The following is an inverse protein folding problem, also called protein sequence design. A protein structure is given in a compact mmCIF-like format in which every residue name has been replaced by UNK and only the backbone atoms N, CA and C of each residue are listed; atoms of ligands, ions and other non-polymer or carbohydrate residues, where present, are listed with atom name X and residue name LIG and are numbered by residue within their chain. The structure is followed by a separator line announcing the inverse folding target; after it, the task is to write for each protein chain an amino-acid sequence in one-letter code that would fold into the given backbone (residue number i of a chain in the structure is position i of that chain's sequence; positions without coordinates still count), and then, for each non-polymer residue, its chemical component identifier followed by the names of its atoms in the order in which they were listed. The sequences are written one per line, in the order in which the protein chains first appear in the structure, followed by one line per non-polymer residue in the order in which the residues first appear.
data_IF_233091153538
#
_entry.id   IF_233091153538
#
_cell.length_a   1.000
_cell.length_b   1.000
_cell.length_c   1.000
_cell.angle_alpha   90.00
_cell.angle_beta   90.00
_cell.angle_gamma   90.00
#
_symmetry.space_group_name_H-M   'P 1'
#
loop_
_entity.id
_entity.type
_entity.pdbx_description
1 polymer ?
#
# COMPACT_ATOMS: atom_id res chain seq x y z
N UNK A 1 2.20 -20.82 31.48
CA UNK A 1 1.95 -19.47 31.38
C UNK A 1 0.18 -19.18 30.71
N UNK A 2 -0.83 -18.61 30.47
CA UNK A 2 -1.98 -18.63 29.73
C UNK A 2 -1.71 -17.73 28.57
N UNK A 3 -1.65 -18.01 27.20
CA UNK A 3 -1.37 -16.99 26.16
C UNK A 3 -2.52 -15.81 26.23
N UNK A 4 -1.56 -14.60 25.89
CA UNK A 4 -2.21 -13.54 25.94
C UNK A 4 -3.08 -13.14 24.97
N UNK A 5 -4.45 -12.70 25.17
CA UNK A 5 -5.40 -12.52 24.08
C UNK A 5 -4.82 -11.11 23.19
N UNK A 6 -5.78 -11.31 21.80
CA UNK A 6 -5.40 -10.28 21.04
C UNK A 6 -5.08 -8.87 21.70
N UNK A 7 -6.51 -9.02 22.17
CA UNK A 7 -6.88 -7.47 23.14
C UNK A 7 -5.76 -7.29 24.11
N UNK A 8 -5.53 -8.04 24.89
CA UNK A 8 -4.23 -8.01 26.58
C UNK A 8 -3.20 -7.70 25.48
N UNK A 9 -2.76 -8.15 24.52
CA UNK A 9 -1.60 -7.70 23.62
C UNK A 9 -1.52 -6.15 23.48
N UNK A 10 -2.88 -6.06 22.51
CA UNK A 10 -2.90 -4.48 21.79
C UNK A 10 -2.98 -3.59 23.21
N UNK A 11 -3.36 -3.53 24.41
CA UNK A 11 -3.77 -2.98 25.23
C UNK A 11 -2.23 -2.77 25.94
N UNK A 12 -1.26 -3.55 25.88
CA UNK A 12 -0.29 -3.23 26.52
C UNK A 12 0.75 -2.83 25.66
N UNK A 13 0.94 -3.07 24.51
CA UNK A 13 1.84 -2.93 23.19
C UNK A 13 1.53 -1.34 22.51
N UNK A 14 0.02 -1.35 22.62
CA UNK A 14 -0.13 0.35 22.01
C UNK A 14 -0.59 0.63 22.70
N UNK A 15 -1.48 0.78 23.80
CA UNK A 15 -2.52 1.65 24.67
C UNK A 15 -1.13 2.01 25.26
N UNK A 16 -1.00 1.47 26.10
CA UNK A 16 0.18 1.84 27.25
C UNK A 16 1.53 2.52 26.88
N UNK A 17 2.08 2.18 25.21
CA UNK A 17 3.07 3.37 24.77
C UNK A 17 2.36 4.41 24.02
N UNK A 18 0.80 4.54 23.69
CA UNK A 18 0.49 6.26 23.07
C UNK A 18 0.71 6.62 24.59
N UNK A 19 -0.16 6.39 26.00
CA UNK A 19 0.24 6.88 26.97
C UNK A 19 1.03 7.35 27.15
N UNK A 20 1.90 6.77 27.25
CA UNK A 20 3.93 7.28 27.71
C UNK A 20 4.06 8.48 26.49
N UNK A 21 3.92 8.11 24.87
CA UNK A 21 4.50 8.85 24.27
C UNK A 21 3.88 10.27 23.91
N UNK A 22 2.47 10.10 24.31
CA UNK A 22 1.36 11.19 24.14
C UNK A 22 1.56 12.01 25.19
N UNK A 23 1.98 11.60 26.63
CA UNK A 23 2.60 12.36 27.85
C UNK A 23 3.91 13.17 27.07
N UNK A 24 4.65 12.46 27.03
CA UNK A 24 5.91 13.42 26.15
C UNK A 24 5.67 14.14 25.38
N UNK A 25 4.96 13.77 23.90
CA UNK A 25 4.47 14.76 23.39
C UNK A 25 4.19 16.11 23.72
N UNK A 26 3.03 16.47 24.62
CA UNK A 26 2.53 16.93 25.29
C UNK A 26 3.65 17.87 26.42
N UNK A 27 4.70 17.94 26.92
CA UNK A 27 5.08 18.33 27.18
C UNK A 27 6.43 18.97 26.72
N UNK A 28 6.22 18.53 25.30
CA UNK A 28 7.40 19.26 24.49
C UNK A 28 7.53 21.08 24.31
N UNK A 29 8.49 21.76 24.74
CA UNK A 29 8.07 23.27 24.66
C UNK A 29 7.90 23.80 23.23
N UNK A 30 6.74 23.72 22.47
CA UNK A 30 5.92 24.21 21.25
C UNK A 30 5.30 25.29 22.30
N UNK A 31 5.23 26.49 21.74
CA UNK A 31 4.08 27.60 22.21
C UNK A 31 2.79 27.48 21.76
N UNK A 32 2.91 26.69 21.15
CA UNK A 32 1.50 26.11 19.93
C UNK A 32 0.65 25.04 20.69
N UNK A 33 1.76 23.82 21.09
CA UNK A 33 1.06 22.76 21.54
C UNK A 33 0.64 22.61 23.14
N UNK A 34 1.66 23.05 23.92
CA UNK A 34 1.55 22.92 25.52
C UNK A 34 0.53 23.58 26.20
N UNK A 35 -0.03 24.48 25.62
CA UNK A 35 -1.36 25.07 26.16
C UNK A 35 -2.76 24.50 25.28
N UNK A 36 -2.33 23.73 24.33
CA UNK A 36 -3.67 23.03 23.25
C UNK A 36 -3.86 22.03 24.01
N UNK A 37 -2.72 21.00 24.56
CA UNK A 37 -2.50 19.51 25.10
C UNK A 37 -3.34 19.95 26.19
N UNK A 38 -3.09 20.63 27.04
CA UNK A 38 -3.91 20.99 28.38
C UNK A 38 -5.08 21.23 28.76
N UNK A 39 -5.33 22.41 27.41
CA UNK A 39 -7.24 21.97 27.07
C UNK A 39 -7.89 21.23 26.90
N UNK A 40 -7.31 20.13 25.73
CA UNK A 40 -8.07 19.42 25.35
C UNK A 40 -8.69 18.55 25.92
N UNK A 41 -8.50 18.22 27.09
CA UNK A 41 -8.86 17.31 28.02
C UNK A 41 -10.22 18.00 28.98
N UNK A 42 -10.45 19.04 29.27
CA UNK A 42 -11.02 20.45 29.42
C UNK A 42 -12.13 20.26 28.87
N UNK A 43 -11.99 20.40 27.31
CA UNK A 43 -12.47 20.70 26.25
C UNK A 43 -14.12 19.53 26.02
N UNK A 44 -13.16 18.21 25.71
CA UNK A 44 -13.51 16.59 25.53
C UNK A 44 -14.58 16.74 26.77
N UNK A 45 -14.35 16.93 28.21
CA UNK A 45 -15.15 16.77 28.96
C UNK A 45 -16.65 17.69 29.00
N UNK A 46 -15.88 18.55 28.95
CA UNK A 46 -17.41 19.95 28.32
C UNK A 46 -18.51 19.65 27.43
N UNK A 47 -17.77 19.25 26.08
CA UNK A 47 -18.23 18.19 25.20
C UNK A 47 -19.05 16.91 25.23
N UNK A 48 -18.62 16.25 26.26
CA UNK A 48 -19.14 15.06 27.23
C UNK A 48 -20.19 15.71 27.43
N UNK A 49 -20.69 16.45 28.83
CA UNK A 49 -21.39 16.91 29.47
C UNK A 49 -22.57 17.72 28.77
N UNK A 50 -22.05 19.00 27.67
CA UNK A 50 -23.01 19.37 26.87
C UNK A 50 -23.93 18.38 26.12
N UNK A 51 -23.56 17.02 25.75
CA UNK A 51 -24.14 15.99 24.58
C UNK A 51 -25.17 15.55 25.71
N UNK A 52 -24.66 15.33 26.99
CA UNK A 52 -25.64 14.69 27.76
C UNK A 52 -26.88 15.48 28.01
N UNK A 53 -26.26 16.73 27.87
CA UNK A 53 -27.63 17.66 27.85
C UNK A 53 -28.17 17.71 27.30
N UNK A 54 -27.99 17.31 25.83
CA UNK A 54 -28.97 17.52 24.32
C UNK A 54 -28.38 18.88 23.74
N UNK A 55 -27.40 19.44 24.11
CA UNK A 55 -27.06 20.78 23.33
C UNK A 55 -26.80 20.70 22.52
N UNK A 56 -27.00 21.76 21.34
CA UNK A 56 -26.11 21.38 20.01
C UNK A 56 -24.80 21.96 19.99
N UNK A 57 -24.02 21.55 19.07
CA UNK A 57 -21.96 21.66 19.34
C UNK A 57 -21.98 23.36 19.19
N UNK A 58 -22.85 23.74 18.56
CA UNK A 58 -22.29 25.37 17.95
C UNK A 58 -22.67 25.65 19.97
N UNK A 59 -23.50 25.46 20.59
CA UNK A 59 -23.83 26.16 21.92
C UNK A 59 -22.80 25.61 22.93
N UNK A 60 -22.45 24.47 22.81
CA UNK A 60 -21.34 23.98 23.43
C UNK A 60 -20.17 24.61 22.87
N UNK A 61 -19.73 24.76 22.43
CA UNK A 61 -18.66 25.84 21.90
C UNK A 61 -18.36 27.10 22.34
N UNK A 62 -19.87 27.43 21.95
CA UNK A 62 -20.01 28.97 22.44
C UNK A 62 -19.64 28.82 24.43
N UNK A 63 -20.71 28.56 25.26
CA UNK A 63 -20.18 28.17 26.29
C UNK A 63 -18.86 27.83 26.77
N UNK A 64 -18.61 26.95 26.37
CA UNK A 64 -16.90 27.01 26.13
C UNK A 64 -16.04 27.78 26.79
N UNK A 65 -15.84 28.70 25.37
CA UNK A 65 -15.04 29.85 25.33
C UNK A 65 -15.83 30.37 26.55
N UNK A 66 -17.08 31.42 26.46
CA UNK A 66 -17.79 32.20 27.64
C UNK A 66 -16.52 31.80 28.60
N UNK A 67 -17.25 30.51 29.65
CA UNK A 67 -16.63 30.35 30.54
C UNK A 67 -15.16 30.45 30.60
N UNK A 68 -14.06 30.26 29.95
CA UNK A 68 -12.95 29.88 29.77
C UNK A 68 -11.87 30.79 29.02
N UNK A 69 -12.63 31.68 27.83
CA UNK A 69 -11.80 32.64 27.18
C UNK A 69 -12.44 33.63 27.04
N UNK A 70 -13.63 34.58 27.79
CA UNK A 70 -14.27 35.51 27.98
C UNK A 70 -14.27 36.54 27.32
N UNK A 71 -12.47 37.10 27.38
CA UNK A 71 -11.86 38.38 26.48
C UNK A 71 -11.08 37.80 24.62
N UNK A 72 -11.76 36.73 24.19
CA UNK A 72 -11.38 36.17 23.32
C UNK A 72 -12.06 36.49 21.87
N UNK A 73 -11.56 37.25 21.22
CA UNK A 73 -12.91 37.30 19.45
C UNK A 73 -13.28 35.79 19.08
N UNK A 74 -14.21 36.00 18.09
CA UNK A 74 -14.35 35.13 17.30
C UNK A 74 -13.05 34.34 16.62
N UNK A 75 -12.48 35.20 16.09
CA UNK A 75 -11.16 34.75 15.60
C UNK A 75 -10.25 33.79 16.37
N UNK A 76 -10.11 34.62 17.59
CA UNK A 76 -9.04 33.70 18.50
C UNK A 76 -9.45 32.54 19.12
N UNK A 77 -11.33 32.13 18.97
CA UNK A 77 -11.79 31.22 18.86
C UNK A 77 -11.55 30.06 18.10
N UNK A 78 -11.88 30.96 17.23
CA UNK A 78 -11.64 29.46 15.60
C UNK A 78 -10.26 29.28 15.72
N UNK A 79 -9.43 30.14 16.00
CA UNK A 79 -8.01 29.56 15.92
C UNK A 79 -7.59 28.60 17.00
N UNK A 80 -8.14 28.93 18.25
CA UNK A 80 -7.99 27.56 19.59
C UNK A 80 -8.71 26.51 18.77
N UNK A 81 -9.69 26.52 18.08
CA UNK A 81 -10.27 25.13 17.70
C UNK A 81 -9.65 24.43 16.75
N UNK A 82 -9.13 25.42 16.14
CA UNK A 82 -8.11 24.90 14.53
C UNK A 82 -6.83 23.82 15.33
N UNK A 83 -6.54 24.78 16.35
CA UNK A 83 -5.19 24.09 17.21
C UNK A 83 -5.81 22.71 17.70
N UNK A 84 -6.80 22.63 18.66
CA UNK A 84 -6.97 21.41 18.78
C UNK A 84 -7.31 20.34 18.03
N UNK A 85 -8.00 20.26 16.73
CA UNK A 85 -8.23 19.63 15.81
C UNK A 85 -6.45 19.45 15.45
N UNK A 86 -5.42 20.27 15.12
CA UNK A 86 -4.46 20.16 14.78
C UNK A 86 -3.92 18.85 15.42
N UNK A 87 -3.85 19.38 16.79
CA UNK A 87 -3.16 18.20 17.96
C UNK A 87 -3.77 17.18 18.03
N UNK A 88 -5.23 17.04 18.04
CA UNK A 88 -5.80 15.16 17.75
C UNK A 88 -5.20 15.05 16.50
N UNK A 89 -5.05 15.63 15.10
CA UNK A 89 -4.45 14.96 14.11
C UNK A 89 -3.08 14.13 14.47
N UNK A 90 -2.20 14.86 15.01
CA UNK A 90 -1.09 14.32 15.44
C UNK A 90 -1.01 13.28 16.47
N UNK A 91 -2.04 13.21 17.82
CA UNK A 91 -2.05 12.05 18.13
C UNK A 91 -2.29 10.73 17.40
N UNK A 92 -3.25 11.32 16.26
CA UNK A 92 -3.59 9.80 15.77
C UNK A 92 -2.21 9.30 14.84
N UNK A 93 -1.38 10.32 14.23
CA UNK A 93 -0.23 9.94 13.74
C UNK A 93 0.76 9.53 14.50
N UNK A 94 0.68 9.82 15.74
CA UNK A 94 1.42 9.06 16.61
C UNK A 94 1.12 7.46 16.80
N UNK A 95 -0.41 7.53 16.99
CA UNK A 95 -1.02 6.10 17.53
C UNK A 95 -0.85 5.19 16.26
N UNK A 96 -1.11 5.49 15.10
CA UNK A 96 -0.82 4.84 13.90
C UNK A 96 0.54 4.42 13.93
N UNK A 97 1.82 4.96 14.35
CA UNK A 97 3.21 4.69 14.23
C UNK A 97 3.06 3.22 15.21
N UNK A 98 2.34 3.67 16.70
CA UNK A 98 2.61 2.74 17.36
C UNK A 98 1.61 1.37 17.64
N UNK A 99 0.86 1.57 16.69
CA UNK A 99 0.43 0.28 16.26
C UNK A 99 1.47 -0.82 15.06
N UNK A 100 1.67 0.78 14.21
CA UNK A 100 2.98 -0.55 13.03
C UNK A 100 4.07 -0.73 13.34
N UNK A 101 4.52 -0.04 14.61
CA UNK A 101 5.52 -0.36 15.04
C UNK A 101 5.01 -2.20 16.14
N UNK A 102 4.21 -2.19 16.81
CA UNK A 102 3.56 -3.46 17.37
C UNK A 102 3.03 -4.23 16.96
N UNK A 103 2.90 -4.36 15.57
CA UNK A 103 1.85 -4.93 14.37
C UNK A 103 2.72 -6.39 14.39
N UNK A 104 3.68 -6.76 14.79
CA UNK A 104 4.32 -8.07 14.66
C UNK A 104 4.00 -9.19 16.21
N UNK A 105 3.60 -8.03 17.20
CA UNK A 105 3.85 -8.31 18.53
C UNK A 105 2.22 -8.59 18.84
N UNK A 106 1.26 -8.12 18.37
CA UNK A 106 -0.31 -7.91 18.45
C UNK A 106 -0.73 -9.39 17.70
N UNK A 107 -0.16 -9.76 16.00
CA UNK A 107 -0.57 -10.45 15.47
C UNK A 107 0.47 -11.68 15.16
N UNK A 108 -0.38 -12.66 15.68
CA UNK A 108 0.24 -14.28 15.75
C UNK A 108 0.28 -14.40 14.41
N UNK A 109 1.65 -14.47 13.60
CA UNK A 109 1.83 -15.15 12.26
C UNK A 109 1.91 -16.71 12.22
N UNK A 110 2.41 -17.28 13.33
CA UNK A 110 2.22 -18.66 13.39
C UNK A 110 0.33 -19.42 13.86
N UNK A 111 0.36 -18.55 14.22
CA UNK A 111 -1.04 -18.63 14.44
C UNK A 111 -2.11 -19.40 13.53
N UNK A 112 -3.39 -19.51 13.82
CA UNK A 112 -4.51 -19.82 13.19
C UNK A 112 -4.85 -19.38 12.14
N UNK A 113 -5.06 -18.63 10.77
CA UNK A 113 -5.52 -18.23 9.94
C UNK A 113 -4.70 -18.14 9.22
N UNK A 114 -3.40 -18.50 9.39
CA UNK A 114 -2.10 -18.52 8.59
C UNK A 114 -2.19 -19.57 7.58
N UNK A 115 -1.13 -19.00 6.11
CA UNK A 115 -1.08 -20.34 5.26
C UNK A 115 -0.27 -20.93 6.27
N UNK A 116 0.69 -21.14 6.93
CA UNK A 116 1.30 -22.48 7.71
C UNK A 116 0.17 -23.00 8.81
N UNK A 117 -0.35 -22.55 9.29
CA UNK A 117 -1.58 -23.15 10.18
C UNK A 117 -2.77 -24.12 9.31
N UNK A 118 -3.37 -23.25 8.25
CA UNK A 118 -3.77 -24.45 6.97
C UNK A 118 -3.24 -25.44 6.60
N UNK A 119 -1.50 -25.56 6.07
CA UNK A 119 -0.38 -26.27 6.05
C UNK A 119 -0.64 -27.31 7.07
N UNK A 120 -0.70 -27.00 8.55
CA UNK A 120 -0.61 -28.23 9.56
C UNK A 120 -1.95 -28.55 9.45
N UNK A 121 -3.00 -27.86 9.75
CA UNK A 121 -4.41 -28.40 10.14
C UNK A 121 -4.71 -29.55 8.73
N UNK A 122 -4.36 -28.86 7.25
CA UNK A 122 -4.37 -29.99 6.63
C UNK A 122 -3.83 -31.49 6.16
N UNK A 123 -2.59 -31.30 6.90
CA UNK A 123 -1.65 -32.48 6.78
C UNK A 123 -2.42 -33.43 7.85
N UNK A 124 -2.31 -32.36 9.38
CA UNK A 124 -2.96 -33.78 10.13
C UNK A 124 -4.40 -34.22 10.00
N UNK A 125 -5.45 -33.19 9.03
CA UNK A 125 -6.34 -34.29 8.81
C UNK A 125 -6.24 -35.08 7.64
N UNK A 126 -5.55 -35.48 7.06
CA UNK A 126 -5.10 -35.46 5.75
C UNK A 126 -5.89 -35.06 4.52
N UNK A 127 -5.99 -34.15 4.87
CA UNK A 127 -6.74 -33.14 3.06
C UNK A 127 -5.65 -31.91 2.61
N UNK A 128 -4.47 -32.89 2.30
CA UNK A 128 -3.66 -31.63 1.87
C UNK A 128 -3.86 -32.05 0.03
N UNK A 129 -4.81 -33.23 -0.66
CA UNK A 129 -5.02 -32.84 -1.73
C UNK A 129 -6.02 -31.95 -2.02
N UNK A 130 -7.10 -31.95 -1.06
CA UNK A 130 -8.16 -30.86 -1.13
C UNK A 130 -7.79 -29.14 -1.02
N UNK A 131 -6.36 -28.94 -0.45
CA UNK A 131 -5.98 -27.87 -0.08
C UNK A 131 -5.10 -27.77 -1.44
N UNK A 132 -4.49 -28.29 -2.00
CA UNK A 132 -4.21 -27.83 -3.47
C UNK A 132 -5.16 -27.93 -4.38
N UNK A 133 -6.15 -28.74 -4.15
CA UNK A 133 -7.01 -28.58 -5.06
C UNK A 133 -7.90 -27.20 -5.43
N UNK A 134 -8.58 -26.83 -3.64
CA UNK A 134 -8.74 -25.11 -3.37
C UNK A 134 -7.66 -24.46 -3.64
N UNK A 135 -6.59 -23.85 -3.57
CA UNK A 135 -5.87 -22.97 -3.86
C UNK A 135 -5.49 -23.15 -5.76
N UNK A 136 -5.24 -23.90 -6.20
CA UNK A 136 -5.72 -24.21 -7.66
C UNK A 136 -6.70 -23.18 -8.44
N UNK A 137 -8.04 -22.95 -7.81
CA UNK A 137 -8.82 -22.28 -7.95
C UNK A 137 -9.46 -21.21 -6.79
N UNK A 138 -8.72 -21.15 -5.83
CA UNK A 138 -8.86 -19.82 -5.58
C UNK A 138 -8.33 -18.54 -5.56
N UNK A 139 -8.91 -17.26 -5.69
CA UNK A 139 -8.44 -16.03 -6.17
C UNK A 139 -9.15 -14.96 -5.74
N UNK A 140 -7.97 -13.98 -4.77
CA UNK A 140 -8.24 -12.96 -4.14
C UNK A 140 -8.07 -11.28 -4.77
N UNK A 141 -8.55 -10.96 -4.68
CA UNK A 141 -8.58 -9.64 -6.05
C UNK A 141 -8.50 -8.36 -4.99
N UNK A 142 -7.54 -8.30 -4.11
CA UNK A 142 -7.35 -6.52 -3.06
C UNK A 142 -7.36 -5.46 -4.32
N UNK A 143 -8.20 -4.51 -4.26
CA UNK A 143 -8.46 -3.50 -4.79
C UNK A 143 -7.52 -2.37 -4.12
N UNK A 144 -6.97 -1.35 -4.88
CA UNK A 144 -6.34 0.04 -4.29
C UNK A 144 -7.17 0.99 -4.72
N UNK A 145 -7.66 1.79 -3.95
CA UNK A 145 -8.69 2.46 -4.38
C UNK A 145 -8.54 3.87 -4.02
N UNK A 146 -9.37 5.13 -4.57
CA UNK A 146 -8.54 6.59 -4.65
C UNK A 146 -8.94 7.26 -3.03
N UNK A 147 -9.66 6.56 -2.24
CA UNK A 147 -10.50 7.19 -1.14
C UNK A 147 -9.56 6.29 0.08
N UNK A 148 -8.54 6.83 0.49
CA UNK A 148 -7.70 6.51 1.71
C UNK A 148 -8.39 7.18 2.93
N UNK A 149 -9.12 7.19 3.74
CA UNK A 149 -9.71 7.24 4.93
C UNK A 149 -9.10 8.69 5.24
N UNK A 150 -7.71 8.18 5.30
CA UNK A 150 -6.15 9.05 5.59
C UNK A 150 -5.39 9.20 4.94
N UNK A 151 -5.45 10.10 4.12
CA UNK A 151 -4.48 10.72 3.16
C UNK A 151 -3.57 11.77 3.97
N UNK A 152 -2.27 11.60 4.79
CA UNK A 152 -1.28 11.83 4.94
C UNK A 152 -0.21 12.79 4.20
N UNK A 153 0.46 13.76 3.77
CA UNK A 153 1.22 14.48 3.34
C UNK A 153 2.01 13.46 3.27
N UNK A 154 3.38 13.12 2.54
CA UNK A 154 4.58 12.23 2.42
C UNK A 154 5.55 12.39 3.36
N UNK A 155 5.30 14.27 3.42
CA UNK A 155 6.37 14.41 5.22
C UNK A 155 6.35 13.92 6.37
N UNK A 156 4.73 13.17 6.30
CA UNK A 156 3.83 12.90 7.34
C UNK A 156 4.05 11.12 7.51
N UNK A 157 4.00 11.00 6.47
CA UNK A 157 4.33 9.27 6.33
C UNK A 157 5.80 8.65 6.37
N UNK A 158 6.81 9.82 6.12
CA UNK A 158 7.80 9.57 6.51
C UNK A 158 8.18 9.47 8.16
N UNK A 159 7.74 10.72 9.03
CA UNK A 159 7.59 10.32 10.09
C UNK A 159 7.05 9.24 11.10
N UNK A 160 6.02 8.67 10.23
CA UNK A 160 5.13 7.63 10.54
C UNK A 160 6.21 6.59 10.79
N UNK A 161 7.19 6.49 9.64
CA UNK A 161 8.04 5.38 9.43
C UNK A 161 9.01 5.37 10.41
N UNK A 162 9.64 6.07 10.74
CA UNK A 162 10.80 6.49 11.22
C UNK A 162 10.26 6.20 12.97
N UNK A 163 9.18 6.66 13.30
CA UNK A 163 8.93 6.80 14.52
C UNK A 163 8.45 5.38 14.57
N UNK A 164 8.08 4.83 14.35
CA UNK A 164 7.66 3.36 13.91
C UNK A 164 9.31 2.54 14.03
N UNK A 165 9.92 2.60 13.35
CA UNK A 165 11.30 2.38 13.72
C UNK A 165 11.70 2.64 14.93
N UNK A 166 11.56 3.74 15.55
CA UNK A 166 12.57 4.55 16.82
C UNK A 166 12.36 3.68 18.08
N UNK A 167 10.64 3.17 17.48
CA UNK A 167 9.57 2.63 18.48
C UNK A 167 10.14 1.49 18.96
N UNK A 168 10.38 0.60 17.53
CA UNK A 168 10.85 -1.07 17.56
C UNK A 168 12.14 -1.15 18.24
N UNK A 169 12.88 -0.19 17.87
CA UNK A 169 14.30 0.06 18.81
C UNK A 169 14.62 0.37 19.96
N UNK A 170 13.16 1.07 20.57
CA UNK A 170 13.01 1.70 21.64
C UNK A 170 14.34 2.86 22.10
N UNK A 171 14.31 3.50 20.94
CA UNK A 171 15.55 4.24 20.96
C UNK A 171 14.39 6.06 21.50
N UNK A 172 14.92 6.27 22.62
CA UNK A 172 14.04 7.25 23.11
C UNK A 172 14.44 8.46 22.81
N UNK A 173 15.69 8.91 22.21
CA UNK A 173 16.29 10.15 22.01
C UNK A 173 15.87 10.31 20.93
N UNK A 174 15.68 9.58 19.72
CA UNK A 174 14.77 9.35 18.30
C UNK A 174 13.37 10.02 18.54
N UNK A 175 12.71 9.24 19.28
CA UNK A 175 11.77 9.37 19.64
C UNK A 175 10.96 10.73 19.86
N UNK A 176 12.07 11.08 20.51
CA UNK A 176 11.58 12.60 21.25
C UNK A 176 11.87 13.47 20.05
N UNK A 177 12.97 13.39 19.24
CA UNK A 177 12.95 14.23 17.90
C UNK A 177 11.97 14.24 17.03
N UNK A 178 11.54 13.21 16.47
CA UNK A 178 10.63 12.57 15.64
C UNK A 178 9.21 12.98 15.64
N UNK A 179 8.97 13.49 17.38
CA UNK A 179 7.98 14.02 17.87
C UNK A 179 7.44 15.51 17.92
N UNK A 180 9.30 15.73 18.34
CA UNK A 180 9.36 17.08 18.17
C UNK A 180 9.15 17.61 16.71
N UNK A 181 9.31 16.62 15.33
CA UNK A 181 9.13 17.28 14.10
C UNK A 181 7.59 17.04 14.04
N UNK A 182 7.43 16.12 14.33
CA UNK A 182 5.67 15.76 14.42
C UNK A 182 4.89 16.96 14.47
N UNK A 183 5.25 17.66 15.67
CA UNK A 183 4.49 19.14 15.91
C UNK A 183 4.59 20.17 15.43
N UNK A 184 5.67 20.14 14.32
CA UNK A 184 6.03 21.47 13.86
C UNK A 184 5.78 20.72 12.27
N UNK A 185 5.26 19.82 11.88
CA UNK A 185 5.34 19.94 10.60
C UNK A 185 3.55 19.83 10.07
N UNK A 186 3.30 21.10 9.03
CA UNK A 186 1.94 21.25 8.70
C UNK A 186 1.16 19.86 8.18
N UNK A 187 -0.48 19.63 8.36
CA UNK A 187 -0.56 18.83 7.86
C UNK A 187 -1.22 18.88 6.83
N UNK A 188 -1.45 20.44 6.68
CA UNK A 188 -2.53 20.65 5.40
C UNK A 188 -1.76 21.26 4.44
N UNK A 189 -2.10 20.67 3.04
CA UNK A 189 -1.51 21.27 2.09
C UNK A 189 -2.57 22.15 1.10
N UNK A 190 -1.66 23.18 0.60
CA UNK A 190 -2.68 24.11 0.36
C UNK A 190 -3.48 23.90 -1.15
N UNK A 191 -3.17 22.81 -2.01
CA UNK A 191 -3.46 22.10 -3.21
C UNK A 191 -3.98 20.89 -2.84
N UNK A 192 -5.31 20.61 -3.46
CA UNK A 192 -6.03 19.42 -3.36
C UNK A 192 -4.79 18.23 -4.21
N UNK A 193 -4.67 17.59 -4.14
CA UNK A 193 -3.66 16.27 -4.94
C UNK A 193 -4.84 16.10 -5.93
N UNK A 194 -4.33 16.12 -7.34
CA UNK A 194 -4.63 15.52 -8.32
C UNK A 194 -5.19 14.06 -8.69
N UNK A 195 -6.07 13.93 -9.13
CA UNK A 195 -6.58 12.05 -9.54
C UNK A 195 -4.95 11.25 -9.98
N UNK A 196 -4.14 11.80 -11.11
CA UNK A 196 -2.95 11.66 -11.23
C UNK A 196 -1.81 11.03 -9.78
N UNK A 197 -1.79 12.17 -9.17
CA UNK A 197 -1.10 12.54 -8.12
C UNK A 197 -1.34 11.21 -6.72
N UNK A 198 -2.57 10.99 -6.80
CA UNK A 198 -3.32 10.12 -5.75
C UNK A 198 -2.93 8.26 -6.40
N UNK A 199 -3.12 8.60 -7.78
CA UNK A 199 -2.46 7.08 -8.30
C UNK A 199 -0.94 6.96 -8.09
N UNK A 200 -0.03 7.56 -8.35
CA UNK A 200 1.11 7.90 -8.18
C UNK A 200 1.71 7.62 -6.86
N UNK A 201 0.94 7.82 -5.66
CA UNK A 201 0.93 8.28 -4.30
C UNK A 201 0.47 6.40 -4.14
N UNK A 202 -0.71 5.51 -4.67
CA UNK A 202 -0.83 4.31 -4.57
C UNK A 202 0.30 3.23 -5.44
N UNK A 203 0.88 4.01 -6.36
CA UNK A 203 1.79 3.41 -7.18
C UNK A 203 2.60 2.96 -6.45
N UNK A 204 2.78 3.72 -5.16
CA UNK A 204 4.73 3.70 -4.44
C UNK A 204 4.14 2.22 -3.43
N UNK A 205 2.97 1.88 -3.06
CA UNK A 205 2.94 0.40 -2.90
C UNK A 205 2.92 -0.61 -3.49
N UNK A 206 2.12 -0.22 -4.63
CA UNK A 206 2.65 -1.85 -5.74
C UNK A 206 3.86 -1.99 -5.41
N UNK A 207 5.02 -1.29 -5.58
CA UNK A 207 6.54 -1.09 -5.90
C UNK A 207 7.16 -1.63 -4.58
N UNK A 208 6.98 -1.40 -3.62
CA UNK A 208 7.51 -1.53 -2.34
C UNK A 208 6.50 -2.30 -0.90
N UNK A 209 5.79 -2.57 -1.70
CA UNK A 209 4.80 -3.60 -0.09
C UNK A 209 4.41 -4.79 -1.37
N UNK A 210 3.19 -4.51 -2.04
CA UNK A 210 2.85 -5.45 -2.92
C UNK A 210 3.79 -6.29 -3.82
N UNK A 211 4.28 -5.88 -4.48
CA UNK A 211 5.45 -6.58 -5.22
C UNK A 211 6.70 -7.97 -4.97
N UNK A 212 6.37 -7.35 -3.07
CA UNK A 212 7.40 -8.47 -2.44
C UNK A 212 6.33 -9.54 -2.26
N UNK A 213 5.30 -8.69 -1.09
CA UNK A 213 4.73 -9.53 -0.64
C UNK A 213 3.73 -10.49 -1.27
N UNK A 214 3.44 -10.48 -2.42
CA UNK A 214 2.21 -11.25 -3.19
C UNK A 214 3.33 -12.31 -4.10
N UNK A 215 4.51 -12.18 -4.13
CA UNK A 215 6.09 -13.14 -4.64
C UNK A 215 5.90 -14.06 -3.45
N UNK A 216 6.43 -13.82 -2.40
CA UNK A 216 6.38 -14.38 -1.08
C UNK A 216 5.44 -15.33 -0.95
N UNK A 217 4.70 -14.27 -0.93
CA UNK A 217 2.70 -15.47 -0.86
C UNK A 217 2.92 -16.78 -1.85
N UNK A 218 3.31 -16.39 -3.14
CA UNK A 218 3.08 -17.22 -4.28
C UNK A 218 4.38 -18.25 -4.09
N UNK A 219 5.70 -17.78 -3.62
CA UNK A 219 6.77 -18.57 -3.41
C UNK A 219 6.33 -19.35 -2.29
N UNK A 220 5.53 -18.94 -0.71
CA UNK A 220 5.52 -19.42 0.12
C UNK A 220 4.20 -21.24 -0.40
N UNK A 221 3.15 -20.88 -0.99
CA UNK A 221 2.56 -21.76 -1.40
C UNK A 221 3.02 -23.13 -2.28
N UNK A 222 3.81 -22.43 -3.23
CA UNK A 222 4.65 -23.20 -4.41
C UNK A 222 5.85 -23.95 -3.53
N UNK A 223 6.46 -24.16 -2.75
CA UNK A 223 7.58 -24.65 -1.98
C UNK A 223 7.06 -25.58 -0.76
N UNK A 224 5.98 -24.96 -0.08
CA UNK A 224 5.48 -25.63 1.25
C UNK A 224 4.35 -26.50 0.86
N UNK A 225 3.72 -26.18 0.18
CA UNK A 225 2.01 -26.95 -0.53
C UNK A 225 2.23 -27.30 -1.74
N UNK A 226 2.44 -27.00 -3.07
CA UNK A 226 3.05 -28.06 -4.10
C UNK A 226 3.78 -28.35 -4.07
N UNK A 227 5.19 -28.87 -3.18
CA UNK A 227 5.88 -29.80 -3.08
C UNK A 227 6.98 -29.11 -4.11
N UNK A 228 7.32 -27.91 -4.33
CA UNK A 228 8.44 -26.73 -5.35
C UNK A 228 7.33 -27.24 -6.51
N UNK A 229 6.56 -27.68 -7.22
CA UNK A 229 6.03 -27.71 -8.24
C UNK A 229 5.35 -26.53 -8.79
N UNK A 230 5.57 -25.89 -9.94
CA UNK A 230 4.49 -24.98 -10.19
C UNK A 230 3.21 -24.91 -10.87
N UNK A 231 2.23 -24.27 -10.15
CA UNK A 231 0.55 -24.20 -10.50
C UNK A 231 0.29 -22.99 -10.99
N UNK A 232 -0.79 -23.39 -12.31
CA UNK A 232 -1.15 -21.97 -12.98
C UNK A 232 -1.92 -20.79 -12.71
N UNK A 233 -2.14 -20.88 -11.38
CA UNK A 233 -3.03 -20.23 -10.24
C UNK A 233 -2.56 -18.74 -10.11
N UNK A 234 -2.68 -17.70 -10.66
CA UNK A 234 -1.99 -16.24 -10.07
C UNK A 234 -2.33 -16.04 -8.29
N UNK A 235 -3.17 -16.54 -8.10
CA UNK A 235 -3.68 -16.44 -6.25
C UNK A 235 -4.33 -15.16 -5.96
N UNK A 236 -2.85 -14.30 -6.46
CA UNK A 236 -3.38 -12.51 -6.20
C UNK A 236 -3.44 -12.26 -7.23
N UNK A 237 -4.68 -11.07 -7.79
CA UNK A 237 -4.45 -10.09 -9.01
C UNK A 237 -4.95 -8.63 -8.60
N UNK A 238 -3.85 -8.17 -8.11
CA UNK A 238 -4.44 -6.55 -7.83
C UNK A 238 -5.01 -5.74 -8.78
N UNK A 239 -6.25 -5.06 -8.27
CA UNK A 239 -7.46 -4.23 -8.64
C UNK A 239 -6.93 -2.48 -8.55
N UNK A 240 -6.99 -1.78 -9.39
CA UNK A 240 -6.41 -0.27 -9.00
C UNK A 240 -7.60 0.56 -9.94
N UNK A 241 -8.37 1.45 -8.66
CA UNK A 241 -9.37 2.16 -9.07
C UNK A 241 -8.47 3.87 -9.55
N UNK A 242 -7.50 4.20 -8.92
CA UNK A 242 -7.03 5.87 -9.07
C UNK A 242 -6.76 6.33 -10.75
N UNK A 243 -7.49 7.20 -11.19
CA UNK A 243 -6.88 7.46 -12.27
C UNK A 243 -7.91 6.34 -13.51
N UNK A 244 -8.87 5.28 -13.24
CA UNK A 244 -9.93 4.85 -13.91
C UNK A 244 -11.30 5.14 -13.98
N UNK A 245 -11.41 5.03 -11.75
CA UNK A 245 -12.95 5.86 -11.34
C UNK A 245 -13.32 7.08 -11.30
N UNK A 246 -13.91 7.26 -12.27
CA UNK A 246 -14.90 8.43 -12.22
C UNK A 246 -16.15 8.82 -11.22
N UNK A 247 -16.60 8.31 -10.97
CA UNK A 247 -17.64 8.24 -9.59
C UNK A 247 -18.03 9.68 -9.75
N UNK A 248 -18.44 10.49 -11.01
CA UNK A 248 -18.79 11.84 -11.20
C UNK A 248 -17.65 13.13 -11.13
N UNK A 249 -16.56 12.46 -10.97
CA UNK A 249 -15.28 13.39 -10.92
C UNK A 249 -15.12 13.41 -12.11
N UNK A 250 -15.31 14.79 -12.25
CA UNK A 250 -14.41 15.67 -14.31
C UNK A 250 -13.06 15.47 -14.05
N UNK A 251 -12.77 15.58 -12.89
CA UNK A 251 -10.89 15.37 -13.08
C UNK A 251 -10.41 14.13 -13.53
N UNK A 252 -11.33 13.09 -13.35
CA UNK A 252 -10.79 11.47 -13.92
C UNK A 252 -10.95 11.65 -15.43
N UNK A 253 -9.87 12.40 -16.27
CA UNK A 253 -10.05 12.44 -17.84
C UNK A 253 -9.37 11.19 -18.05
N UNK A 254 -10.08 11.15 -19.52
CA UNK A 254 -9.26 9.91 -20.67
C UNK A 254 -7.40 10.16 -20.52
N UNK A 255 -7.31 11.06 -20.79
CA UNK A 255 -5.41 11.42 -20.48
C UNK A 255 -5.45 10.98 -18.99
N UNK A 256 -6.06 10.99 -17.95
CA UNK A 256 -5.43 11.01 -16.93
C UNK A 256 -5.65 9.41 -16.70
N UNK A 257 -6.78 8.52 -17.20
CA UNK A 257 -6.30 7.25 -16.90
C UNK A 257 -5.37 6.62 -18.24
N UNK A 258 -4.63 7.20 -19.51
CA UNK A 258 -4.05 6.20 -19.84
C UNK A 258 -2.13 6.39 -19.35
N UNK A 259 -2.74 7.47 -18.53
CA UNK A 259 -1.21 8.11 -17.43
C UNK A 259 -1.12 7.33 -16.84
N UNK A 260 -2.12 6.87 -15.82
CA UNK A 260 -2.44 5.85 -14.91
C UNK A 260 -1.79 4.38 -15.33
N UNK A 261 -2.29 4.31 -16.88
CA UNK A 261 -2.01 3.02 -17.00
C UNK A 261 -0.55 2.99 -17.61
N UNK A 262 -0.18 3.64 -18.25
CA UNK A 262 1.28 3.87 -18.58
C UNK A 262 2.01 3.73 -17.23
N UNK A 263 1.70 4.92 -15.97
CA UNK A 263 2.35 4.70 -14.90
C UNK A 263 2.39 3.20 -14.10
N UNK A 264 1.68 2.55 -13.76
CA UNK A 264 1.59 1.21 -13.42
C UNK A 264 2.54 0.06 -14.63
N UNK A 265 2.38 0.07 -16.15
CA UNK A 265 3.24 -0.59 -16.40
C UNK A 265 4.54 -0.39 -16.45
N UNK A 266 5.12 1.25 -15.81
CA UNK A 266 6.61 1.62 -15.86
C UNK A 266 7.13 1.04 -14.85
N UNK A 267 6.38 1.05 -13.50
CA UNK A 267 6.57 0.91 -12.64
C UNK A 267 6.67 -0.52 -11.94
N UNK A 268 5.91 -1.48 -13.18
CA UNK A 268 6.43 -2.92 -12.56
C UNK A 268 8.04 -3.67 -13.73
N UNK A 269 7.72 -2.76 -14.99
CA UNK A 269 9.31 -2.77 -15.67
C UNK A 269 10.65 -2.55 -14.60
N UNK A 270 10.12 -1.35 -13.90
CA UNK A 270 11.05 -1.01 -13.10
C UNK A 270 11.91 -1.95 -11.95
N UNK A 271 10.66 -2.57 -11.72
CA UNK A 271 11.34 -3.43 -10.61
C UNK A 271 11.73 -4.50 -11.06
N UNK A 272 11.15 -5.05 -12.50
CA UNK A 272 11.93 -6.21 -12.79
C UNK A 272 13.37 -5.48 -13.48
N UNK A 273 13.94 -4.70 -13.89
CA UNK A 273 15.13 -3.86 -14.25
C UNK A 273 15.91 -3.95 -12.82
N UNK A 274 15.41 -3.82 -11.87
CA UNK A 274 16.25 -3.47 -10.48
C UNK A 274 16.36 -4.95 -10.09
N UNK A 275 15.72 -5.85 -10.09
CA UNK A 275 15.73 -7.43 -9.60
C UNK A 275 17.13 -7.93 -10.28
N UNK A 276 16.52 -7.98 -12.13
CA UNK A 276 18.06 -8.26 -13.16
C UNK A 276 19.35 -7.51 -12.40
N UNK A 277 19.04 -6.37 -12.68
CA UNK A 277 20.38 -5.56 -12.29
C UNK A 277 21.05 -6.14 -11.22
N UNK A 278 20.19 -6.67 -10.08
CA UNK A 278 20.88 -7.45 -8.67
C UNK A 278 21.59 -9.14 -9.11
N UNK A 279 20.95 -9.39 -9.71
CA UNK A 279 21.00 -10.91 -9.90
C UNK A 279 22.32 -10.67 -10.81
N UNK A 280 22.49 -9.91 -11.93
CA UNK A 280 23.21 -9.89 -12.95
C UNK A 280 24.92 -9.76 -12.23
N UNK A 281 24.98 -8.96 -11.18
CA UNK A 281 25.82 -9.13 -9.88
C UNK A 281 26.55 -10.57 -9.65
N UNK A 282 25.80 -11.40 -9.59
CA UNK A 282 26.02 -13.19 -8.98
C UNK A 282 25.94 -13.97 -10.25
N UNK A 283 25.42 -13.55 -11.68
CA UNK A 283 25.14 -14.52 -12.72
C UNK A 283 26.38 -14.16 -13.55
N UNK A 284 27.64 -14.38 -13.13
CA UNK A 284 28.65 -14.04 -13.79
C UNK A 284 29.20 -15.40 -14.49
N UNK A 285 28.32 -15.86 -14.69
CA UNK A 285 28.70 -17.54 -15.23
C UNK A 285 28.41 -17.20 -17.08
N UNK A 286 29.27 -18.38 -18.22
CA UNK A 286 29.37 -18.53 -19.87
C UNK A 286 28.14 -18.74 -19.45
N UNK A 287 27.56 -17.90 -20.65
CA UNK A 287 26.31 -18.33 -21.25
C UNK A 287 25.08 -17.94 -20.63
N UNK A 288 25.73 -17.20 -19.40
CA UNK A 288 24.39 -16.61 -18.25
C UNK A 288 24.74 -15.25 -18.48
N UNK A 289 25.52 -15.17 -18.16
CA UNK A 289 25.82 -13.60 -18.49
C UNK A 289 25.26 -12.39 -19.46
N UNK A 290 25.57 -12.93 -20.52
CA UNK A 290 25.05 -12.29 -21.70
C UNK A 290 23.45 -11.97 -21.83
N UNK A 291 22.95 -13.33 -21.33
CA UNK A 291 20.98 -13.22 -21.38
C UNK A 291 20.86 -11.98 -20.42
N UNK A 292 21.53 -12.32 -19.66
CA UNK A 292 20.98 -11.23 -18.28
C UNK A 292 21.05 -9.59 -18.75
N UNK A 293 22.52 -9.80 -19.30
CA UNK A 293 22.81 -8.04 -19.97
C UNK A 293 22.00 -7.63 -20.95
N UNK A 294 21.54 -8.57 -21.70
CA UNK A 294 20.76 -8.30 -23.02
C UNK A 294 19.08 -7.86 -22.29
N UNK A 295 18.94 -8.65 -20.94
CA UNK A 295 17.14 -8.47 -20.40
C UNK A 295 17.82 -6.90 -19.47
N UNK A 296 18.90 -6.83 -18.76
CA UNK A 296 18.49 -5.30 -18.12
C UNK A 296 18.97 -4.28 -19.48
N UNK A 297 19.99 -4.48 -20.56
CA UNK A 297 18.93 -3.46 -21.87
C UNK A 297 18.29 -3.33 -22.16
N UNK A 298 17.66 -4.15 -22.87
CA UNK A 298 16.25 -3.94 -22.82
C UNK A 298 15.55 -3.62 -21.79
N UNK A 299 15.24 -3.95 -20.34
CA UNK A 299 14.31 -3.30 -20.14
C UNK A 299 14.95 -1.51 -19.53
N UNK A 300 15.94 -1.33 -19.31
CA UNK A 300 16.47 -0.40 -19.19
C UNK A 300 15.84 0.68 -20.66
N UNK A 301 15.93 0.25 -21.60
CA UNK A 301 15.29 0.91 -22.75
C UNK A 301 13.89 0.86 -22.58
N UNK A 302 13.18 0.29 -21.81
CA UNK A 302 11.49 0.25 -21.89
C UNK A 302 11.24 1.04 -20.96
N UNK A 303 12.12 1.53 -20.13
CA UNK A 303 11.83 2.72 -19.18
C UNK A 303 12.40 3.84 -19.53
N UNK A 304 13.64 3.87 -20.07
CA UNK A 304 13.94 5.61 -20.23
C UNK A 304 14.34 5.83 -21.74
N UNK A 305 14.00 4.62 -22.75
CA UNK A 305 14.03 5.31 -24.28
C UNK A 305 13.21 5.38 -24.71
N UNK A 306 14.17 6.77 -25.68
CA UNK A 306 13.19 7.32 -26.88
C UNK A 306 13.07 6.42 -27.95
N UNK A 307 11.91 6.42 -28.43
CA UNK A 307 10.66 5.72 -29.41
C UNK A 307 11.37 4.35 -30.28
N UNK A 308 12.57 4.38 -30.45
CA UNK A 308 13.59 4.22 -31.79
C UNK A 308 14.16 2.22 -31.30
N UNK A 309 14.33 2.16 -29.78
CA UNK A 309 15.40 1.21 -29.21
C UNK A 309 14.07 0.24 -28.82
N UNK A 310 14.45 -1.42 -29.19
CA UNK A 310 14.44 -2.01 -29.13
C UNK A 310 13.46 -2.58 -27.65
N UNK A 311 12.29 -2.77 -27.14
CA UNK A 311 11.31 -3.08 -26.15
C UNK A 311 11.91 -4.43 -25.80
N UNK A 312 11.94 -5.31 -24.72
CA UNK A 312 11.59 -6.55 -24.67
C UNK A 312 10.81 -6.90 -24.41
N UNK A 313 9.88 -7.89 -24.97
CA UNK A 313 8.25 -8.46 -24.74
C UNK A 313 8.51 -9.34 -23.64
N UNK A 314 6.83 -9.44 -23.20
CA UNK A 314 6.94 -10.27 -21.59
C UNK A 314 7.38 -11.90 -22.61
N UNK A 315 6.93 -11.96 -23.32
CA UNK A 315 7.33 -13.63 -23.95
C UNK A 315 8.50 -13.52 -23.75
N UNK A 316 9.24 -13.13 -24.56
CA UNK A 316 10.69 -13.00 -24.45
C UNK A 316 11.63 -12.81 -23.17
N UNK A 317 11.51 -11.84 -22.23
CA UNK A 317 11.77 -11.78 -20.77
C UNK A 317 11.27 -13.30 -20.29
N UNK A 318 10.19 -13.96 -20.14
CA UNK A 318 9.79 -14.90 -19.81
C UNK A 318 10.89 -16.22 -20.17
N UNK A 319 10.99 -15.95 -21.15
CA UNK A 319 11.81 -17.12 -22.20
C UNK A 319 13.11 -16.99 -21.50
N UNK A 320 13.79 -16.16 -21.81
CA UNK A 320 15.40 -15.70 -21.27
C UNK A 320 15.44 -15.60 -19.74
N UNK A 321 14.41 -15.67 -18.93
CA UNK A 321 14.69 -16.39 -17.92
C UNK A 321 14.42 -17.68 -17.39
N UNK A 322 13.59 -18.31 -17.76
CA UNK A 322 13.79 -19.73 -18.11
C UNK A 322 15.19 -20.34 -18.66
N UNK A 323 15.56 -19.76 -19.70
CA UNK A 323 16.53 -20.03 -20.55
C UNK A 323 18.21 -20.26 -18.67
N UNK A 324 18.17 -19.14 -18.80
CA UNK A 324 19.02 -18.63 -17.36
C UNK A 324 18.62 -19.64 -16.34
N UNK A 325 17.56 -20.40 -16.04
CA UNK A 325 17.19 -20.93 -14.90
C UNK A 325 18.14 -22.19 -15.28
N UNK A 326 17.56 -22.75 -16.53
CA UNK A 326 18.10 -24.11 -17.33
C UNK A 326 19.44 -24.04 -17.07
N UNK A 327 20.19 -23.27 -17.71
CA UNK A 327 21.71 -23.38 -17.86
C UNK A 327 22.06 -23.18 -16.00
N UNK A 328 21.65 -22.78 -15.45
CA UNK A 328 22.23 -22.44 -13.70
C UNK A 328 21.76 -24.05 -13.05
N UNK A 329 20.80 -24.48 -13.64
CA UNK A 329 20.60 -26.13 -12.96
C UNK A 329 21.52 -27.00 -13.63
N UNK A 330 21.41 -26.94 -14.81
CA UNK A 330 21.91 -27.93 -15.67
C UNK A 330 23.71 -28.11 -15.44
N UNK A 331 24.15 -26.95 -15.75
CA UNK A 331 25.83 -26.93 -15.85
C UNK A 331 26.79 -26.11 -14.97
N UNK A 332 25.60 -25.32 -13.71
CA UNK A 332 25.86 -24.70 -12.51
C UNK A 332 25.52 -25.38 -11.09
N UNK A 333 25.05 -26.16 -11.20
CA UNK A 333 24.68 -27.11 -9.95
C UNK A 333 23.55 -26.33 -9.32
N UNK A 334 22.68 -25.44 -10.23
CA UNK A 334 21.04 -24.42 -9.39
C UNK A 334 22.00 -23.48 -8.56
N UNK A 335 23.12 -22.76 -8.40
CA UNK A 335 23.65 -21.57 -8.05
C UNK A 335 23.00 -21.02 -8.80
N UNK A 336 22.18 -19.71 -7.59
CA UNK A 336 21.09 -18.80 -7.90
C UNK A 336 19.93 -18.94 -8.82
N UNK A 337 19.65 -20.47 -9.22
CA UNK A 337 18.54 -21.01 -9.65
C UNK A 337 17.26 -20.15 -9.20
N UNK A 338 17.17 -20.36 -7.68
CA UNK A 338 16.32 -19.83 -6.31
C UNK A 338 16.00 -18.39 -6.97
N UNK A 339 16.91 -17.46 -7.28
CA UNK A 339 16.47 -15.81 -7.45
C UNK A 339 16.15 -16.21 -8.15
N UNK A 340 16.50 -16.69 -9.39
CA UNK A 340 16.28 -16.08 -11.28
C UNK A 340 14.74 -16.48 -10.99
N UNK A 341 14.23 -18.02 -10.58
CA UNK A 341 12.86 -18.68 -10.18
C UNK A 341 11.89 -17.56 -9.46
N UNK A 342 12.96 -16.43 -8.27
CA UNK A 342 11.65 -15.87 -7.79
C UNK A 342 11.42 -14.55 -8.94
N UNK A 343 12.40 -14.19 -10.04
CA UNK A 343 11.82 -13.07 -10.47
C UNK A 343 10.97 -13.39 -11.77
N UNK A 344 10.95 -14.46 -12.09
CA UNK A 344 10.26 -15.95 -13.26
C UNK A 344 8.90 -15.83 -12.44
N UNK A 345 8.83 -15.78 -11.15
CA UNK A 345 7.63 -15.85 -10.49
C UNK A 345 6.58 -14.32 -10.28
N UNK A 346 7.80 -13.52 -10.22
CA UNK A 346 7.08 -12.16 -10.32
C UNK A 346 6.36 -12.04 -11.65
N UNK A 347 7.33 -12.19 -12.62
CA UNK A 347 7.27 -11.92 -13.98
C UNK A 347 5.64 -12.56 -14.64
N UNK A 348 5.68 -13.68 -14.51
CA UNK A 348 4.34 -14.44 -14.10
C UNK A 348 3.57 -13.63 -13.84
N UNK A 349 3.22 -13.64 -12.59
CA UNK A 349 2.30 -12.83 -11.51
C UNK A 349 1.66 -11.96 -12.28
N UNK A 350 2.55 -10.64 -12.27
CA UNK A 350 2.50 -9.14 -12.58
C UNK A 350 2.05 -9.19 -14.06
N UNK A 351 3.49 -9.87 -14.66
CA UNK A 351 3.12 -9.27 -16.54
C UNK A 351 3.81 -8.14 -16.49
N UNK A 352 3.09 -7.27 -17.47
CA UNK A 352 3.32 -5.61 -17.64
C UNK A 352 2.40 -4.65 -17.87
N UNK A 353 1.50 -5.21 -16.74
CA UNK A 353 0.22 -4.30 -15.86
C UNK A 353 0.04 -4.11 -14.12
N UNK A 354 1.11 -5.06 -13.76
CA UNK A 354 1.08 -4.58 -12.13
C UNK A 354 -0.08 -4.94 -11.75
N UNK A 355 -1.11 -4.12 -12.14
CA UNK A 355 -2.18 -4.29 -11.24
C UNK A 355 -2.89 -3.56 -12.92
N UNK A 356 -4.69 -4.52 -12.55
CA UNK A 356 -5.89 -4.26 -13.53
C UNK A 356 -6.54 -2.50 -13.21
N UNK A 357 -6.06 -1.79 -13.98
CA UNK A 357 -7.17 -0.32 -13.85
C UNK A 357 -8.64 -0.77 -14.41
N UNK A 358 -9.64 -0.39 -13.02
CA UNK A 358 -10.65 -1.01 -13.31
C UNK A 358 -11.67 0.55 -14.04
N UNK A 359 -12.01 0.41 -15.33
CA UNK A 359 -12.41 1.89 -15.77
C UNK A 359 -14.25 1.98 -15.18
N UNK A 360 -14.77 2.79 -13.90
CA UNK A 360 -15.82 3.05 -13.84
C UNK A 360 -16.01 4.16 -13.73
N UNK A 361 -17.42 4.14 -14.72
CA UNK A 361 -18.40 5.41 -15.12
C UNK A 361 -19.95 4.87 -14.78
N UNK A 362 -20.77 5.72 -15.32
CA UNK A 362 -22.41 5.61 -15.06
C UNK A 362 -22.49 4.63 -16.70
N UNK A 363 -23.43 3.85 -16.56
CA UNK A 363 -23.68 2.48 -17.18
C UNK A 363 -24.40 3.42 -18.85
N UNK A 364 -25.16 4.55 -18.63
CA UNK A 364 -25.11 5.19 -19.84
C UNK A 364 -24.39 5.39 -20.88
N UNK A 365 -23.16 6.58 -20.18
CA UNK A 365 -21.76 6.20 -20.86
C UNK A 365 -20.88 4.86 -21.65
N UNK A 366 -21.51 4.05 -21.07
CA UNK A 366 -20.60 2.94 -21.66
C UNK A 366 -21.69 2.31 -22.57
N UNK A 367 -22.71 2.29 -22.32
CA UNK A 367 -23.79 1.92 -23.36
C UNK A 367 -23.50 2.30 -24.61
N UNK A 368 -23.62 3.75 -24.70
CA UNK A 368 -23.08 5.17 -25.95
C UNK A 368 -21.83 4.37 -26.20
N UNK A 369 -20.77 4.66 -25.73
CA UNK A 369 -19.40 3.81 -25.81
C UNK A 369 -19.14 2.68 -26.88
N UNK A 370 -20.04 1.67 -26.27
CA UNK A 370 -20.43 0.43 -26.78
C UNK A 370 -21.38 -0.07 -27.97
N UNK A 371 -22.08 1.07 -28.42
CA UNK A 371 -23.01 1.52 -29.49
C UNK A 371 -22.85 2.23 -30.06
N UNK A 372 -21.60 3.13 -30.44
CA UNK A 372 -20.67 3.44 -30.81
C UNK A 372 -19.76 2.71 -31.57
N UNK A 373 -19.21 1.73 -30.92
CA UNK A 373 -17.99 0.97 -31.23
C UNK A 373 -18.40 -0.10 -32.12
N UNK A 374 -19.69 -0.44 -32.11
CA UNK A 374 -20.53 -2.09 -32.47
C UNK A 374 -21.18 -1.24 -34.08
N UNK A 375 -21.55 0.29 -34.36
CA UNK A 375 -21.96 0.69 -35.23
C UNK A 375 -20.51 1.05 -36.13
N UNK A 376 -19.47 1.48 -35.84
CA UNK A 376 -18.05 1.25 -36.23
C UNK A 376 -17.70 -0.33 -36.73
N UNK A 377 -17.68 -1.28 -35.89
CA UNK A 377 -17.49 -2.17 -36.67
C UNK A 377 -18.19 -3.12 -37.43
N UNK A 378 -19.82 -2.63 -37.42
CA UNK A 378 -20.86 -3.37 -38.42
C UNK A 378 -20.72 -2.39 -39.72
N UNK A 379 -19.60 -1.29 -39.84
CA UNK A 379 -19.49 -0.23 -40.81
C UNK A 379 -18.15 -1.06 -41.52
N UNK A 380 -17.29 -1.46 -40.81
CA UNK A 380 -15.69 -2.23 -41.39
C UNK A 380 -16.02 -3.71 -41.72
N UNK A 381 -17.42 -4.09 -41.73
CA UNK A 381 -17.85 -5.50 -42.20
C UNK A 381 -17.28 -6.19 -40.77
N UNK A 382 -16.92 -5.91 -39.77
CA UNK A 382 -16.31 -7.15 -38.63
C UNK A 382 -17.13 -7.70 -38.05
N UNK A 383 -18.33 -7.17 -37.43
CA UNK A 383 -20.03 -8.15 -37.35
C UNK A 383 -21.35 -7.74 -38.14
N UNK A 384 -22.11 -8.72 -37.96
CA UNK A 384 -22.77 -8.91 -38.75
C UNK A 384 -24.05 -8.01 -38.36
N UNK A 385 -24.42 -7.32 -39.43
CA UNK A 385 -25.58 -6.24 -39.43
C UNK A 385 -27.01 -6.52 -38.45
N UNK A 386 -26.89 -7.66 -38.10
CA UNK A 386 -27.88 -9.12 -37.20
C UNK A 386 -27.32 -9.13 -35.59
N UNK A 387 -27.38 -8.17 -34.55
CA UNK A 387 -27.32 -8.33 -33.42
C UNK A 387 -28.18 -7.20 -32.38
#
# INVERSE_FOLDING_TARGET
MAQKTKLERFENEVISRFNLYNSVFSTLPYSHISKTATLLPFFAEFCALGFDQNKNPIEIVEEFFEQYYPNNSEKDNIDTLFRLIQFIERQVVLFDAIEDAAFTEINNFSGRGTLRSSKEEATEKSKTASLKDYLSNFRVRPVLTAHPTQFYPGSVLGIITDLSTAIKANDLPSIKILLAQLGRTPFFKKEKPTPLDEAKSLMWYLEHVFYHSVSNIHEYIKNNIFDGKDFENPLINLGFWPGGDRDGNPFVTTDITLKTAQGLRSNVIRNYYRDIRKLRRRLTFKGVEGIAANIESKLYNSIFSKKDQPEISLADLTSNLQQIHQLLVSDYHGMFAKEVDALLNKVNTFGYHFASLDIRQDSRVHHEAFMTLLKGAQKQGVVNKKV
#
